data_IF_707072539416
#
_entry.id   IF_707072539416
#
_cell.length_a   1.000
_cell.length_b   1.000
_cell.length_c   1.000
_cell.angle_alpha   90.00
_cell.angle_beta   90.00
_cell.angle_gamma   90.00
#
_symmetry.space_group_name_H-M   'P 1'
#
loop_
_entity.id
_entity.type
_entity.pdbx_description
1 polymer ?
#
# COMPACT_ATOMS: atom_id res chain seq x y z
N UNK A 1 -6.08 -16.30 10.86
CA UNK A 1 -5.53 -15.36 11.84
C UNK A 1 -5.09 -14.27 11.19
N UNK A 2 -5.55 -13.28 11.90
CA UNK A 2 -4.99 -11.77 11.10
C UNK A 2 -3.63 -11.64 11.56
N UNK A 3 -2.71 -11.31 10.43
CA UNK A 3 -1.47 -11.04 10.25
C UNK A 3 -0.57 -9.95 11.45
N UNK A 4 0.41 -10.35 11.41
CA UNK A 4 0.72 -9.07 12.44
C UNK A 4 1.90 -8.13 11.56
N UNK A 5 1.59 -6.76 11.78
CA UNK A 5 2.46 -5.82 11.11
C UNK A 5 3.94 -6.11 12.02
N UNK A 6 5.01 -6.09 11.33
CA UNK A 6 6.00 -5.80 11.72
C UNK A 6 6.72 -4.51 11.84
N UNK A 7 6.56 -4.16 11.08
CA UNK A 7 6.94 -2.74 10.87
C UNK A 7 6.64 -1.53 11.50
N UNK A 8 6.99 -0.47 12.65
CA UNK A 8 6.68 0.27 13.39
C UNK A 8 5.92 1.57 12.37
N UNK A 9 7.10 1.62 10.89
CA UNK A 9 6.23 2.94 10.14
C UNK A 9 5.12 2.15 9.96
N UNK A 10 4.44 1.00 9.10
CA UNK A 10 3.39 0.86 8.25
C UNK A 10 2.50 0.30 9.78
N UNK A 11 2.75 0.33 10.97
CA UNK A 11 1.60 0.63 11.97
C UNK A 11 1.70 1.85 11.92
N UNK A 12 2.27 2.41 12.38
CA UNK A 12 2.23 4.37 12.07
C UNK A 12 0.83 4.80 11.26
N UNK A 13 1.43 4.31 9.97
CA UNK A 13 0.07 4.40 8.53
C UNK A 13 -1.26 3.91 9.65
N UNK A 14 -1.30 2.93 9.56
CA UNK A 14 -2.70 2.14 10.12
C UNK A 14 -3.17 3.37 11.27
N UNK A 15 -2.57 3.23 12.62
CA UNK A 15 -3.24 3.97 13.83
C UNK A 15 -3.51 5.27 12.89
N UNK A 16 -2.44 5.92 12.02
CA UNK A 16 -2.91 7.68 11.88
C UNK A 16 -4.63 7.29 10.62
N UNK A 17 -4.67 6.08 9.27
CA UNK A 17 -5.55 5.50 8.64
C UNK A 17 -7.10 5.34 9.77
N UNK A 18 -7.21 4.55 10.67
CA UNK A 18 -7.93 4.89 11.64
C UNK A 18 -8.43 5.80 12.38
N UNK A 19 -7.89 6.67 13.00
CA UNK A 19 -7.56 7.97 13.84
C UNK A 19 -8.75 8.92 13.08
N UNK A 20 -8.25 9.51 11.66
CA UNK A 20 -8.97 9.87 10.77
C UNK A 20 -10.22 9.37 10.14
N UNK A 21 -9.96 7.84 10.16
CA UNK A 21 -11.50 7.71 9.28
C UNK A 21 -12.47 7.35 10.33
N UNK A 22 -12.02 7.08 12.10
CA UNK A 22 -13.46 7.49 12.65
C UNK A 22 -14.54 6.51 12.62
N UNK A 23 -15.30 6.39 13.08
CA UNK A 23 -16.69 5.41 12.18
C UNK A 23 -17.13 5.29 11.02
N UNK A 24 -16.20 6.25 10.25
CA UNK A 24 -16.69 5.74 8.62
C UNK A 24 -16.34 4.52 8.58
N UNK A 25 -16.55 4.65 6.97
CA UNK A 25 -16.35 2.97 6.20
C UNK A 25 -14.83 3.49 5.98
N UNK A 26 -14.42 4.28 5.32
CA UNK A 26 -13.12 4.91 4.57
C UNK A 26 -12.70 6.30 5.28
N UNK A 27 -11.87 6.64 5.11
CA UNK A 27 -11.28 8.24 4.90
C UNK A 27 -11.23 8.74 3.98
N UNK A 28 -11.16 9.74 3.47
CA UNK A 28 -10.97 10.87 2.31
C UNK A 28 -9.48 10.74 2.41
N UNK A 29 -8.90 11.44 1.39
CA UNK A 29 -7.75 11.68 1.29
C UNK A 29 -7.37 12.70 1.69
N UNK A 30 -8.83 13.80 1.71
CA UNK A 30 -8.09 15.00 2.45
C UNK A 30 -7.79 14.97 4.15
N UNK A 31 -8.08 13.71 4.47
CA UNK A 31 -8.55 13.69 5.97
C UNK A 31 -6.77 12.96 6.48
N UNK A 32 -5.80 12.76 5.59
CA UNK A 32 -4.63 12.45 5.62
C UNK A 32 -3.24 13.39 6.16
N UNK A 33 -3.43 13.69 7.59
CA UNK A 33 -2.32 14.78 7.80
C UNK A 33 -1.19 14.22 7.53
N UNK A 34 -0.39 14.53 6.55
CA UNK A 34 1.05 14.37 6.67
C UNK A 34 2.08 14.84 7.71
N UNK A 35 1.69 15.58 9.07
CA UNK A 35 2.35 15.88 9.55
C UNK A 35 2.28 14.72 10.97
N UNK A 36 0.91 14.04 10.52
CA UNK A 36 1.20 13.40 11.65
C UNK A 36 2.12 12.01 11.22
N UNK A 37 2.06 11.74 10.13
CA UNK A 37 3.28 10.59 9.62
C UNK A 37 4.84 10.69 9.29
N UNK A 38 4.72 11.58 9.72
CA UNK A 38 6.49 12.09 9.52
C UNK A 38 7.57 10.92 9.06
N UNK A 39 8.11 10.03 9.48
CA UNK A 39 8.87 9.10 9.19
C UNK A 39 8.66 7.95 8.24
N UNK A 40 7.32 7.91 8.12
CA UNK A 40 6.32 7.58 7.28
C UNK A 40 6.61 7.61 5.67
N UNK A 41 6.54 9.21 5.98
CA UNK A 41 6.61 10.28 4.52
C UNK A 41 7.38 9.80 3.10
N UNK A 42 8.25 9.19 3.82
CA UNK A 42 9.15 8.82 2.29
C UNK A 42 8.75 7.78 1.48
N UNK A 43 8.25 6.67 2.22
CA UNK A 43 7.60 5.38 1.71
C UNK A 43 6.17 5.05 1.72
N UNK A 44 5.49 6.50 1.63
CA UNK A 44 4.24 5.88 0.98
C UNK A 44 4.02 6.54 -0.38
N UNK A 45 2.71 6.01 -1.07
CA UNK A 45 1.89 6.45 -2.29
C UNK A 45 1.17 6.41 -1.84
N UNK A 46 0.40 7.49 -2.85
CA UNK A 46 -1.48 7.97 -2.98
C UNK A 46 -1.95 7.70 -4.25
N UNK A 47 -2.89 6.48 -4.79
CA UNK A 47 -3.50 7.36 -6.03
C UNK A 47 -5.11 7.13 -5.90
N UNK A 48 -5.16 7.25 -7.31
CA UNK A 48 -6.76 7.37 -7.66
C UNK A 48 -7.04 6.54 -8.65
N UNK A 49 -7.92 5.51 -8.50
CA UNK A 49 -8.60 4.75 -9.30
C UNK A 49 -9.51 5.61 -10.99
N UNK A 50 -9.02 5.53 -12.05
CA UNK A 50 -8.88 6.07 -13.63
C UNK A 50 -9.77 5.30 -13.77
N UNK A 51 -11.16 4.87 -13.89
CA UNK A 51 -12.01 4.24 -14.51
C UNK A 51 -11.79 3.91 -15.83
N UNK A 52 -11.99 4.75 -16.81
CA UNK A 52 -11.74 5.05 -18.70
C UNK A 52 -10.15 4.57 -18.49
N UNK A 53 -9.13 4.64 -17.32
CA UNK A 53 -7.92 3.98 -17.97
C UNK A 53 -7.91 2.21 -17.45
N UNK A 54 -8.94 2.10 -16.40
CA UNK A 54 -9.27 0.92 -16.10
C UNK A 54 -7.73 0.21 -14.63
N UNK A 55 -7.00 1.53 -14.60
CA UNK A 55 -6.16 2.05 -13.24
C UNK A 55 -5.48 2.52 -12.83
N UNK A 56 -4.45 2.88 -11.99
CA UNK A 56 -4.67 3.96 -11.11
C UNK A 56 -3.70 5.12 -11.33
N UNK A 57 -3.88 6.53 -10.78
CA UNK A 57 -3.32 7.56 -11.22
C UNK A 57 -2.01 7.88 -9.96
N UNK A 58 -0.95 8.00 -9.79
CA UNK A 58 -0.33 8.20 -8.80
C UNK A 58 -0.60 9.38 -8.48
N UNK A 59 -0.97 10.45 -7.53
CA UNK A 59 -0.97 11.52 -7.04
C UNK A 59 -0.04 11.93 -6.11
N UNK A 60 0.58 11.25 -5.32
CA UNK A 60 2.22 11.10 -4.26
C UNK A 60 2.85 10.17 -4.55
N UNK A 61 4.23 10.26 -4.28
CA UNK A 61 5.04 8.95 -3.92
C UNK A 61 6.42 9.43 -3.15
N UNK A 62 6.66 8.97 -1.86
CA UNK A 62 7.63 9.89 -1.29
C UNK A 62 8.72 9.06 -2.19
N UNK A 63 9.94 9.71 -1.76
CA UNK A 63 11.30 10.05 -1.65
C UNK A 63 11.86 8.44 -1.98
N UNK A 64 11.26 7.19 -0.71
CA UNK A 64 12.46 5.62 -0.93
C UNK A 64 11.66 5.33 -2.25
N UNK A 65 10.09 5.78 -2.56
CA UNK A 65 9.44 5.19 -3.71
C UNK A 65 9.80 5.70 -4.58
N UNK A 66 9.92 6.58 -4.92
CA UNK A 66 10.32 6.94 -6.18
C UNK A 66 11.91 6.75 -6.46
N UNK A 67 13.04 6.76 -5.65
CA UNK A 67 14.01 5.64 -5.73
C UNK A 67 14.10 4.39 -6.54
N UNK A 68 13.07 3.57 -6.34
CA UNK A 68 12.57 2.45 -6.78
C UNK A 68 12.30 2.29 -8.25
N UNK A 69 11.99 3.37 -8.83
CA UNK A 69 12.01 3.73 -10.20
C UNK A 69 12.65 4.80 -10.65
N UNK A 70 13.87 5.00 -10.12
CA UNK A 70 14.69 6.52 -10.67
C UNK A 70 14.09 7.59 -11.02
N UNK A 71 12.82 7.74 -10.81
CA UNK A 71 12.07 8.71 -11.05
C UNK A 71 10.57 8.90 -10.53
N UNK A 72 9.98 10.14 -10.37
CA UNK A 72 8.84 11.05 -9.73
C UNK A 72 7.92 9.55 -10.28
N UNK A 73 7.02 9.20 -9.88
CA UNK A 73 5.70 8.38 -10.32
C UNK A 73 4.64 9.05 -10.09
N UNK A 74 4.67 10.76 -9.39
CA UNK A 74 3.48 11.06 -9.00
C UNK A 74 2.99 11.97 -10.59
N UNK A 75 2.05 11.74 -11.17
CA UNK A 75 1.08 12.19 -12.22
C UNK A 75 0.86 11.03 -13.33
N UNK A 76 1.79 10.15 -12.87
CA UNK A 76 2.02 8.75 -13.99
C UNK A 76 0.76 7.71 -13.54
N UNK A 77 0.47 7.17 -14.55
CA UNK A 77 -0.39 5.90 -14.26
C UNK A 77 0.67 4.49 -13.82
N UNK A 78 -0.30 3.97 -13.08
CA UNK A 78 0.41 2.10 -12.74
C UNK A 78 0.89 1.51 -14.41
N UNK A 79 0.37 1.32 -15.18
CA UNK A 79 0.56 0.99 -16.62
C UNK A 79 2.08 2.06 -17.07
N UNK A 80 2.30 2.85 -17.20
CA UNK A 80 3.37 3.79 -17.54
C UNK A 80 4.72 3.29 -16.85
N UNK A 81 4.52 3.22 -15.48
CA UNK A 81 6.45 2.64 -15.07
C UNK A 81 5.98 0.95 -14.21
N UNK A 82 4.75 0.33 -14.65
CA UNK A 82 5.31 -1.21 -14.02
C UNK A 82 5.00 -1.86 -15.51
N UNK A 83 6.23 -3.11 -14.84
CA UNK A 83 6.80 -3.75 -15.90
C UNK A 83 5.18 -4.72 -16.28
N UNK A 84 5.50 -4.39 -17.62
CA UNK A 84 4.04 -5.50 -18.23
C UNK A 84 3.19 -6.80 -17.25
N UNK A 85 4.77 -7.79 -17.35
CA UNK A 85 4.51 -8.99 -16.79
C UNK A 85 4.21 -8.90 -15.30
N UNK A 86 4.03 -7.90 -14.69
CA UNK A 86 3.68 -7.26 -13.26
C UNK A 86 2.75 -6.56 -13.03
N UNK A 87 2.30 -5.98 -14.10
CA UNK A 87 1.18 -4.84 -14.01
C UNK A 87 -0.29 -5.76 -13.86
N UNK A 88 -0.50 -6.73 -14.60
CA UNK A 88 -2.07 -7.45 -14.17
C UNK A 88 -2.25 -7.69 -13.19
N UNK A 89 -1.01 -8.38 -12.24
CA UNK A 89 -1.31 -9.01 -10.83
C UNK A 89 -0.83 -7.72 -10.04
N UNK A 90 -0.52 -6.50 -10.11
CA UNK A 90 -0.40 -5.77 -9.13
C UNK A 90 -1.79 -4.89 -9.66
N UNK A 91 -2.23 -4.52 -10.48
CA UNK A 91 -3.44 -3.97 -11.03
C UNK A 91 -4.55 -4.72 -10.11
N UNK A 92 -4.71 -5.64 -10.55
CA UNK A 92 -5.91 -6.86 -9.73
C UNK A 92 -5.80 -6.92 -8.33
N UNK A 93 -4.61 -6.70 -7.44
CA UNK A 93 -4.68 -6.73 -6.51
C UNK A 93 -4.83 -5.21 -5.89
N UNK A 94 -4.52 -4.04 -6.51
CA UNK A 94 -5.60 -2.99 -6.07
C UNK A 94 -7.07 -2.79 -6.47
N UNK A 95 -7.35 -3.56 -7.54
CA UNK A 95 -9.18 -3.07 -7.97
C UNK A 95 -9.64 -4.19 -6.64
N UNK A 96 -8.73 -5.05 -6.52
CA UNK A 96 -9.46 -5.92 -4.99
C UNK A 96 -9.64 -5.21 -4.29
N UNK A 97 -8.67 -4.50 -3.62
CA UNK A 97 -8.70 -3.67 -2.42
C UNK A 97 -10.28 -2.55 -2.70
N UNK A 98 -10.36 -2.07 -3.78
CA UNK A 98 -11.23 -1.16 -4.07
C UNK A 98 -13.11 -1.67 -3.86
N UNK A 99 -13.28 -2.95 -4.65
CA UNK A 99 -14.12 -3.73 -4.56
C UNK A 99 -14.33 -4.61 -3.43
N UNK A 100 -13.51 -4.98 -2.21
CA UNK A 100 -13.99 -5.77 -1.00
C UNK A 100 -13.95 -4.85 -0.21
N UNK A 101 -13.49 -4.07 -0.81
CA UNK A 101 -13.12 -2.59 0.79
C UNK A 101 -12.18 -2.90 1.93
N UNK A 102 -10.79 -3.81 1.59
CA UNK A 102 -10.03 -4.39 2.26
C UNK A 102 -8.62 -3.75 2.09
N UNK A 103 -8.17 -3.94 3.55
CA UNK A 103 -6.07 -3.27 3.78
C UNK A 103 -5.90 -4.73 2.50
N UNK A 104 -4.87 -4.37 1.63
CA UNK A 104 -3.96 -5.42 1.57
C UNK A 104 -2.45 -4.73 2.57
N UNK A 105 -2.40 -6.04 3.31
CA UNK A 105 -0.79 -6.53 4.03
C UNK A 105 0.04 -7.44 2.81
N UNK A 106 0.64 -7.18 2.23
CA UNK A 106 2.12 -8.15 2.11
C UNK A 106 3.30 -8.32 2.74
N UNK A 107 3.68 -9.53 2.99
CA UNK A 107 5.32 -9.43 3.21
C UNK A 107 5.94 -10.43 2.65
N UNK A 108 7.20 -10.49 2.76
CA UNK A 108 8.34 -11.01 1.63
C UNK A 108 8.68 -9.88 0.34
N UNK A 109 8.68 -10.55 -0.47
CA UNK A 109 9.04 -9.65 -1.81
C UNK A 109 8.19 -8.33 -2.59
N UNK A 110 8.54 -7.62 -2.37
CA UNK A 110 7.45 -6.11 -2.57
C UNK A 110 7.96 -5.41 -3.45
N UNK A 111 9.10 -5.24 -3.93
CA UNK A 111 9.50 -4.97 -5.44
C UNK A 111 10.20 -5.66 -6.43
N UNK A 112 9.85 -5.73 -7.40
CA UNK A 112 11.18 -6.62 -8.60
C UNK A 112 12.13 -5.24 -9.53
N UNK A 113 12.96 -5.54 -8.74
CA UNK A 113 13.73 -4.71 -9.90
C UNK A 113 15.16 -5.22 -10.86
N UNK A 114 15.45 -4.68 -11.80
CA UNK A 114 16.69 -6.00 -12.87
C UNK A 114 16.89 -6.62 -12.14
N UNK A 115 18.01 -6.65 -11.50
CA UNK A 115 18.30 -7.78 -10.90
C UNK A 115 17.98 -7.89 -9.56
N UNK A 116 17.54 -7.55 -8.55
CA UNK A 116 17.25 -7.76 -7.28
C UNK A 116 15.82 -7.88 -6.82
N UNK A 117 15.30 -8.33 -5.31
CA UNK A 117 13.92 -8.36 -4.93
C UNK A 117 14.56 -7.88 -3.78
N UNK A 118 13.58 -6.77 -3.26
CA UNK A 118 13.32 -6.14 -1.94
C UNK A 118 12.26 -6.90 -1.38
N UNK A 119 12.65 -7.32 -0.10
CA UNK A 119 11.81 -8.13 0.78
C UNK A 119 12.05 -7.03 1.95
N UNK A 120 10.35 -7.42 2.33
CA UNK A 120 9.89 -6.19 3.37
C UNK A 120 8.72 -6.77 3.68
N UNK A 121 7.83 -5.23 4.00
CA UNK A 121 6.11 -5.42 3.90
C UNK A 121 5.66 -4.09 3.09
N UNK A 122 4.45 -4.41 2.96
CA UNK A 122 3.30 -3.16 1.94
C UNK A 122 1.77 -3.18 2.67
N UNK A 123 1.40 -2.03 3.17
CA UNK A 123 0.18 -1.68 3.46
C UNK A 123 -0.17 -0.86 2.75
N UNK A 124 -1.46 -1.29 1.86
CA UNK A 124 -2.24 -0.31 1.68
C UNK A 124 -3.71 -0.51 1.60
N UNK A 125 -4.49 0.86 2.03
CA UNK A 125 -5.95 1.00 2.43
C UNK A 125 -6.45 1.45 1.62
N UNK A 126 -7.43 1.40 1.44
CA UNK A 126 -8.53 1.90 0.31
C UNK A 126 -8.71 2.99 0.81
N UNK A 127 -9.28 4.53 0.21
CA UNK A 127 -9.64 5.63 0.39
C UNK A 127 -11.35 6.25 -0.38
N UNK A 128 -11.65 6.90 0.48
CA UNK A 128 -13.21 7.18 -0.17
C UNK A 128 -13.47 9.04 -0.61
N UNK A 129 -13.56 9.39 -1.23
CA UNK A 129 -13.87 10.65 -1.44
C UNK A 129 -15.35 10.68 -0.81
N UNK A 130 -16.35 10.11 -1.21
CA UNK A 130 -17.81 10.76 -0.90
C UNK A 130 -18.04 9.61 0.55
N UNK A 131 -16.77 8.77 1.28
CA UNK A 131 -17.38 8.01 1.99
C UNK A 131 -17.83 7.03 2.45
N UNK A 132 -18.19 6.08 1.37
CA UNK A 132 -18.91 5.10 0.62
C UNK A 132 -17.99 4.60 -0.18
N UNK A 133 -17.61 4.86 -1.36
CA UNK A 133 -17.12 3.82 -2.30
C UNK A 133 -15.39 4.05 -2.60
N UNK A 134 -14.59 2.88 -2.33
CA UNK A 134 -13.47 2.95 -2.62
C UNK A 134 -13.15 3.45 -4.01
N UNK A 135 -12.33 4.76 -4.13
CA UNK A 135 -12.14 5.37 -5.04
C UNK A 135 -10.31 5.95 -5.31
N UNK A 136 -9.57 5.42 -4.32
CA UNK A 136 -8.09 5.52 -4.02
C UNK A 136 -7.78 4.44 -2.86
N UNK A 137 -6.14 4.62 -3.03
CA UNK A 137 -5.86 3.85 -1.97
C UNK A 137 -4.53 5.18 -1.39
N UNK A 138 -4.22 4.85 -0.41
CA UNK A 138 -3.01 4.86 0.26
C UNK A 138 -2.07 3.63 1.30
N UNK A 139 -1.11 3.57 0.26
CA UNK A 139 -0.16 2.50 1.22
C UNK A 139 1.18 3.25 1.14
N UNK A 140 2.05 2.37 1.71
CA UNK A 140 3.68 2.65 2.30
C UNK A 140 4.09 1.20 2.15
N UNK A 141 5.13 1.37 1.53
CA UNK A 141 6.14 -0.16 1.44
C UNK A 141 7.58 -0.05 2.40
N UNK A 142 7.69 -0.75 3.46
CA UNK A 142 9.07 -0.81 4.05
C UNK A 142 10.03 -1.97 3.11
N UNK A 143 11.20 -1.71 2.81
CA UNK A 143 12.31 -2.66 2.26
C UNK A 143 13.35 -2.78 3.87
N UNK A 144 13.43 -3.83 4.04
CA UNK A 144 14.03 -4.55 4.79
C UNK A 144 15.53 -4.89 4.82
N UNK A 145 15.37 -5.36 2.98
CA UNK A 145 16.95 -6.21 2.73
C UNK A 145 16.40 -6.52 1.09
N UNK A 146 17.87 -5.98 0.26
CA UNK A 146 17.97 -6.49 -1.26
C UNK A 146 18.70 -7.52 -1.49
N UNK A 147 17.81 -8.78 -1.91
CA UNK A 147 18.54 -10.18 -2.39
C UNK A 147 18.10 -10.04 -3.75
N UNK A 148 19.16 -11.24 -4.34
CA UNK A 148 19.75 -11.44 -5.76
C UNK A 148 18.28 -11.95 -6.46
N UNK A 149 17.99 -11.87 -7.38
CA UNK A 149 16.51 -12.77 -8.15
C UNK A 149 16.58 -14.13 -8.10
N UNK A 150 17.86 -14.51 -8.22
CA UNK A 150 18.47 -16.13 -8.01
C UNK A 150 18.22 -16.92 -6.97
N UNK A 151 18.19 -16.11 -5.89
CA UNK A 151 18.04 -17.08 -4.85
C UNK A 151 16.38 -16.35 -4.00
N UNK A 152 15.57 -15.51 -4.61
CA UNK A 152 13.98 -15.94 -4.27
C UNK A 152 13.24 -15.29 -5.20
N UNK A 153 12.10 -15.71 -5.16
CA UNK A 153 11.43 -15.45 -6.62
C UNK A 153 9.42 -14.98 -5.35
N UNK A 154 9.34 -14.11 -6.36
CA UNK A 154 8.14 -13.18 -6.15
C UNK A 154 6.97 -14.40 -6.04
N UNK A 155 7.44 -15.78 -6.24
CA UNK A 155 5.88 -16.58 -5.53
C UNK A 155 6.03 -16.83 -4.02
N UNK A 156 6.92 -15.96 -3.12
CA UNK A 156 7.17 -16.46 -1.45
C UNK A 156 6.70 -15.21 -0.94
N UNK A 157 5.79 -13.70 -1.66
CA UNK A 157 5.07 -13.25 -1.13
C UNK A 157 3.43 -13.65 -0.75
N UNK A 158 3.12 -13.13 0.65
CA UNK A 158 2.29 -13.38 1.24
C UNK A 158 1.50 -12.46 1.29
N UNK A 159 0.35 -12.38 0.93
CA UNK A 159 -0.74 -11.32 0.54
C UNK A 159 -1.84 -11.72 1.58
N UNK A 160 -2.56 -11.07 2.06
CA UNK A 160 -3.70 -11.03 2.94
C UNK A 160 -4.53 -9.79 2.66
N UNK A 161 -5.64 -10.13 2.08
CA UNK A 161 -6.61 -9.04 2.57
C UNK A 161 -7.42 -8.99 4.09
N UNK A 162 -7.89 -8.22 4.61
CA UNK A 162 -8.61 -7.28 5.79
C UNK A 162 -9.60 -6.55 5.58
N UNK A 163 -10.79 -7.32 5.58
CA UNK A 163 -12.07 -6.33 5.55
C UNK A 163 -11.53 -4.91 6.44
N UNK A 164 -12.22 -3.52 5.82
CA UNK A 164 -12.16 -2.59 6.52
C UNK A 164 -12.69 -2.65 8.03
N UNK A 165 -13.77 -3.43 8.55
CA UNK A 165 -14.16 -3.84 9.40
C UNK A 165 -13.66 -4.34 10.48
N UNK A 166 -12.23 -5.11 9.81
CA UNK A 166 -11.84 -5.67 10.84
C UNK A 166 -10.99 -5.01 11.24
N UNK A 167 -10.59 -4.15 10.90
CA UNK A 167 -8.75 -3.41 11.20
C UNK A 167 -8.92 -3.26 12.39
N UNK A 168 -9.71 -2.84 12.92
CA UNK A 168 -9.38 -2.48 14.72
C UNK A 168 -8.41 -3.36 15.38
N UNK A 169 -8.95 -4.71 15.03
CA UNK A 169 -8.83 -6.23 15.06
C UNK A 169 -6.99 -6.61 14.99
N UNK A 170 -6.72 -5.72 14.21
CA UNK A 170 -5.29 -5.44 13.25
C UNK A 170 -4.47 -4.91 14.76
N UNK A 171 -4.82 -3.66 14.81
CA UNK A 171 -4.25 -2.65 16.02
C UNK A 171 -4.17 -3.40 17.16
N UNK A 172 -5.24 -3.76 17.91
CA UNK A 172 -5.02 -4.29 19.29
C UNK A 172 -4.27 -5.43 19.64
N UNK A 173 -3.97 -6.16 18.16
CA UNK A 173 -3.11 -7.58 18.82
C UNK A 173 -1.82 -6.85 18.47
N UNK A 174 -1.18 -5.91 17.86
CA UNK A 174 -0.23 -5.09 17.66
C UNK A 174 0.45 -4.47 19.05
N UNK A 175 -0.57 -4.09 20.05
CA UNK A 175 -0.46 -3.30 21.17
C UNK A 175 -0.55 -4.25 22.08
N UNK A 176 -0.46 -5.73 22.36
CA UNK A 176 -0.36 -6.36 23.02
C UNK A 176 0.71 -7.31 23.26
N UNK A 177 1.88 -6.62 22.30
CA UNK A 177 3.20 -7.40 22.80
C UNK A 177 4.27 -6.51 22.88
#
# INVERSE_FOLDING_TARGET
MLPAIKSQRLRTLLAHYLAVRGDRRMPARRDIDALQLGPVLPIIWISDYEPAAGTFRYRLAGEEVNEIWGMSVAGSLLSDFVAPESFEVTNEAFLKILRDEAALLASGPVYRCIDRIALGERLALPLSSDGVTADGLIGATVRDTLVDLDKTSMNQQVVTYIPVDELDQVVRRVAGD
#
